data_IF_053510005852
#
_entry.id   IF_053510005852
#
_cell.length_a   1.000
_cell.length_b   1.000
_cell.length_c   1.000
_cell.angle_alpha   90.00
_cell.angle_beta   90.00
_cell.angle_gamma   90.00
#
_symmetry.space_group_name_H-M   'P 1'
#
loop_
_entity.id
_entity.type
_entity.pdbx_description
1 polymer ?
#
# COMPACT_ATOMS: atom_id res chain seq x y z
N UNK A 1 18.11 -4.72 5.77
CA UNK A 1 16.43 -5.03 5.82
C UNK A 1 15.73 -3.68 5.37
N UNK A 2 15.04 -3.73 4.46
CA UNK A 2 14.01 -2.35 4.80
C UNK A 2 13.37 -2.22 5.56
N UNK A 3 13.35 -0.65 6.12
CA UNK A 3 12.52 0.01 7.41
C UNK A 3 10.99 -0.69 7.22
N UNK A 4 10.33 -0.38 7.97
CA UNK A 4 8.85 -0.95 7.53
C UNK A 4 8.42 0.89 6.80
N UNK A 5 9.11 1.71 6.94
CA UNK A 5 8.82 2.80 6.16
C UNK A 5 9.14 2.64 5.02
N UNK A 6 10.01 2.03 4.28
CA UNK A 6 10.30 1.98 2.93
C UNK A 6 9.66 0.97 2.52
N UNK A 7 9.32 -0.11 3.29
CA UNK A 7 8.38 -1.03 2.58
C UNK A 7 6.55 -0.66 2.79
N UNK A 8 6.16 0.61 3.05
CA UNK A 8 5.35 1.03 2.87
C UNK A 8 5.19 2.18 1.42
N UNK A 9 6.34 2.77 1.20
CA UNK A 9 6.90 3.26 0.00
C UNK A 9 6.77 2.06 -1.17
N UNK A 10 7.44 1.39 -1.11
CA UNK A 10 7.27 0.21 -2.24
C UNK A 10 6.20 -0.24 -2.79
N UNK A 11 5.05 -0.12 -1.56
CA UNK A 11 3.83 -0.74 -1.69
C UNK A 11 3.18 0.84 -2.04
N UNK A 12 3.39 1.93 -2.50
CA UNK A 12 3.02 3.38 -3.06
C UNK A 12 1.88 3.96 -1.84
N UNK A 13 2.60 4.21 -0.47
CA UNK A 13 1.48 4.90 0.48
C UNK A 13 2.42 5.30 0.73
N UNK A 14 1.18 6.68 1.02
CA UNK A 14 1.88 8.14 1.10
C UNK A 14 2.60 7.99 2.50
N UNK A 15 3.47 8.88 2.60
CA UNK A 15 4.44 9.26 3.84
C UNK A 15 3.79 9.49 4.38
N UNK A 16 2.46 10.08 5.02
CA UNK A 16 1.24 10.39 5.81
C UNK A 16 0.84 8.96 6.74
N UNK A 17 0.92 7.69 5.98
CA UNK A 17 0.59 6.83 6.59
C UNK A 17 0.79 6.48 7.54
N UNK A 18 -0.10 5.90 9.01
CA UNK A 18 0.49 5.54 9.82
C UNK A 18 0.96 4.06 9.87
N UNK A 19 2.21 3.42 10.57
CA UNK A 19 2.67 2.13 10.49
C UNK A 19 1.94 1.84 11.68
N UNK A 20 2.35 0.82 12.05
CA UNK A 20 1.37 -0.10 12.91
C UNK A 20 2.86 -0.25 14.38
N UNK A 21 2.35 -0.06 15.17
CA UNK A 21 3.80 0.52 16.58
C UNK A 21 4.55 -0.93 16.19
N UNK A 22 3.89 -2.18 15.98
CA UNK A 22 4.68 -3.57 15.89
C UNK A 22 5.67 -3.18 14.31
N UNK A 23 6.78 -3.37 14.50
CA UNK A 23 7.80 -3.88 13.13
C UNK A 23 7.02 -4.64 12.49
N UNK A 24 6.95 -5.80 12.96
CA UNK A 24 6.58 -7.03 12.62
C UNK A 24 5.38 -7.98 12.23
N UNK A 25 4.28 -6.84 12.62
CA UNK A 25 3.22 -6.47 11.66
C UNK A 25 3.08 -5.51 11.10
N UNK A 26 3.75 -4.31 10.65
CA UNK A 26 4.01 -3.28 9.67
C UNK A 26 4.69 -4.06 8.26
N UNK A 27 5.46 -5.33 8.61
CA UNK A 27 6.12 -6.04 7.78
C UNK A 27 5.41 -6.68 6.83
N UNK A 28 4.34 -7.67 7.95
CA UNK A 28 2.87 -8.63 7.47
C UNK A 28 2.24 -8.03 6.86
N UNK A 29 1.91 -6.79 7.49
CA UNK A 29 0.76 -5.98 6.57
C UNK A 29 1.14 -5.60 5.10
N UNK A 30 2.52 -4.55 5.29
CA UNK A 30 2.89 -4.70 3.86
C UNK A 30 3.30 -5.63 2.57
N UNK A 31 4.19 -6.57 3.59
CA UNK A 31 4.07 -8.04 2.55
C UNK A 31 3.27 -8.42 1.79
N UNK A 32 1.64 -8.36 2.61
CA UNK A 32 0.25 -8.77 1.95
C UNK A 32 -0.58 -7.71 0.99
N UNK A 33 -0.01 -6.68 1.53
CA UNK A 33 -0.56 -5.33 0.69
C UNK A 33 -0.28 -5.60 -0.78
N UNK A 34 -1.27 -5.19 -1.97
CA UNK A 34 -1.14 -4.99 -2.98
C UNK A 34 -0.99 -3.34 -3.65
N UNK A 35 -0.09 -3.27 -4.72
CA UNK A 35 0.12 -1.53 -4.09
C UNK A 35 -0.35 -0.86 -4.71
N UNK A 36 -0.32 0.71 -4.41
CA UNK A 36 -1.91 1.20 -3.78
C UNK A 36 -2.03 1.62 -5.86
N UNK A 37 -0.98 2.42 -6.40
CA UNK A 37 -1.20 2.86 -7.77
C UNK A 37 -1.55 1.85 -8.59
N UNK A 38 -1.51 0.09 -8.20
CA UNK A 38 -2.11 -0.61 -9.34
C UNK A 38 -4.30 -0.47 -8.76
N UNK A 39 -3.89 -0.55 -7.28
CA UNK A 39 -5.46 -0.51 -7.36
C UNK A 39 -6.23 0.73 -7.46
N UNK A 40 -5.47 1.74 -7.62
CA UNK A 40 -6.11 2.86 -8.31
C UNK A 40 -6.64 2.81 -9.74
N UNK A 41 -5.65 2.40 -10.72
CA UNK A 41 -5.59 2.17 -12.24
C UNK A 41 -6.94 1.08 -12.15
N UNK A 42 -7.14 0.29 -11.36
CA UNK A 42 -8.11 -0.74 -11.20
C UNK A 42 -9.43 -0.17 -11.41
N UNK A 43 -9.72 0.57 -10.43
CA UNK A 43 -10.80 1.35 -10.14
C UNK A 43 -10.87 2.18 -11.29
N UNK A 44 -10.29 2.99 -11.39
CA UNK A 44 -10.63 4.27 -12.47
C UNK A 44 -10.75 3.62 -13.51
N UNK A 45 -10.47 2.23 -14.09
CA UNK A 45 -10.64 1.26 -15.24
C UNK A 45 -12.60 1.08 -14.94
N UNK A 46 -12.48 0.35 -13.59
CA UNK A 46 -14.43 0.12 -13.16
C UNK A 46 -15.52 1.33 -13.24
N UNK A 47 -14.78 2.52 -12.88
CA UNK A 47 -15.53 3.30 -12.66
C UNK A 47 -15.97 3.97 -14.16
N UNK A 48 -14.96 3.73 -15.33
CA UNK A 48 -15.65 4.02 -16.39
C UNK A 48 -16.14 3.17 -17.08
N UNK A 49 -16.34 1.46 -16.91
CA UNK A 49 -17.34 1.06 -16.70
C UNK A 49 -18.73 0.65 -16.19
N UNK A 50 -19.02 1.61 -15.26
CA UNK A 50 -19.98 1.60 -14.22
C UNK A 50 -21.02 2.67 -14.82
N UNK A 51 -19.98 3.59 -15.28
CA UNK A 51 -21.31 4.99 -16.08
C UNK A 51 -21.41 4.49 -17.35
#
# INVERSE_FOLDING_TARGET
KLTPRECARLQGFPNTFKLHDSDVESYKQFGNSVPVPIIEAISIEILKNLK
#
